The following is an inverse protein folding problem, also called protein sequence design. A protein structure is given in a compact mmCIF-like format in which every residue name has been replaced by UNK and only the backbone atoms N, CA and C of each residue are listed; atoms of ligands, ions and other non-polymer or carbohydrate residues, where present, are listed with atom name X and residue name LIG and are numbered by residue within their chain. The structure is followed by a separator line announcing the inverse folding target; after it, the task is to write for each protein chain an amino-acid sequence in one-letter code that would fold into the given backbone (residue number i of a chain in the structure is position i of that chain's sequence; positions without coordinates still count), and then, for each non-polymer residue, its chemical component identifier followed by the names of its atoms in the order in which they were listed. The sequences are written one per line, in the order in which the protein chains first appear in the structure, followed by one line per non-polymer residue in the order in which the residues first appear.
data_IF_018732026988
#
_entry.id   IF_018732026988
#
_cell.length_a   1.000
_cell.length_b   1.000
_cell.length_c   1.000
_cell.angle_alpha   90.00
_cell.angle_beta   90.00
_cell.angle_gamma   90.00
#
_symmetry.space_group_name_H-M   'P 1'
#
loop_
_entity.id
_entity.type
_entity.pdbx_description
1 polymer ?
#
# COMPACT_ATOMS: atom_id res chain seq x y z
N UNK A 1 -2.41 19.08 34.92
CA UNK A 1 -1.87 20.09 34.65
C UNK A 1 -1.28 19.15 32.94
N UNK A 2 -1.62 18.54 32.12
CA UNK A 2 -0.76 18.83 31.10
C UNK A 2 0.07 19.51 30.74
N UNK A 3 1.27 19.24 30.62
CA UNK A 3 2.29 20.50 29.61
C UNK A 3 1.88 20.76 28.41
N UNK A 4 2.07 21.69 28.01
CA UNK A 4 2.09 22.44 26.09
C UNK A 4 2.59 21.75 25.61
N UNK A 5 2.69 21.07 24.81
CA UNK A 5 3.28 20.25 23.62
C UNK A 5 3.90 21.34 22.98
N UNK A 6 5.00 21.03 22.64
CA UNK A 6 6.14 21.43 21.76
C UNK A 6 5.58 21.68 19.78
N UNK A 7 5.02 20.24 19.98
CA UNK A 7 4.45 19.96 18.25
C UNK A 7 3.25 18.88 18.59
N UNK A 8 2.20 18.66 17.72
CA UNK A 8 1.13 18.20 17.28
C UNK A 8 1.70 17.64 16.18
N UNK A 9 1.44 16.28 15.87
CA UNK A 9 1.67 15.31 14.73
C UNK A 9 0.24 14.60 14.80
N UNK A 10 -0.69 15.04 13.98
CA UNK A 10 -1.81 14.57 13.19
C UNK A 10 -2.09 13.12 11.95
N UNK A 11 -2.34 12.23 12.10
CA UNK A 11 -2.32 10.96 11.37
C UNK A 11 -3.97 11.46 10.32
N UNK A 12 -4.01 12.12 9.22
CA UNK A 12 -4.81 12.49 8.47
C UNK A 12 -5.34 11.58 7.39
N UNK A 13 -6.49 11.28 7.28
CA UNK A 13 -6.82 10.52 5.77
C UNK A 13 -8.20 11.79 5.34
N UNK A 14 -9.09 11.42 4.77
CA UNK A 14 -10.39 12.15 4.49
C UNK A 14 -11.69 11.97 5.16
N UNK A 15 -12.97 12.57 4.06
CA UNK A 15 -13.70 12.98 5.07
C UNK A 15 -13.91 13.15 6.41
N UNK A 16 -14.67 12.03 7.35
CA UNK A 16 -15.06 12.83 8.63
C UNK A 16 -13.53 12.87 9.22
N UNK A 17 -12.42 12.10 9.01
CA UNK A 17 -10.76 12.38 9.79
C UNK A 17 -10.69 13.87 9.30
N UNK A 18 -10.42 14.57 8.10
CA UNK A 18 -10.39 15.69 7.66
C UNK A 18 -11.17 16.70 8.43
N UNK A 19 -12.26 16.50 8.45
CA UNK A 19 -13.14 17.53 9.00
C UNK A 19 -12.60 17.29 10.76
N UNK A 20 -12.08 16.27 11.54
CA UNK A 20 -12.01 16.36 13.02
C UNK A 20 -10.25 17.33 12.94
N UNK A 21 -9.66 16.70 12.36
CA UNK A 21 -8.35 17.05 12.21
C UNK A 21 -8.32 19.19 11.94
N UNK A 22 -9.23 19.64 10.63
CA UNK A 22 -9.45 20.70 10.70
C UNK A 22 -9.83 21.76 12.24
N UNK A 23 -10.75 21.19 12.77
CA UNK A 23 -11.04 21.91 13.53
C UNK A 23 -9.69 22.20 14.87
N UNK A 24 -9.38 20.82 15.23
CA UNK A 24 -8.22 20.40 16.19
C UNK A 24 -6.93 21.38 15.57
N UNK A 25 -6.72 21.71 14.42
CA UNK A 25 -6.11 22.79 13.97
C UNK A 25 -5.98 24.15 13.88
N UNK A 26 -6.93 24.21 13.63
CA UNK A 26 -7.60 25.93 14.35
C UNK A 26 -7.37 25.95 15.70
N UNK A 27 -7.77 25.07 16.88
CA UNK A 27 -7.51 25.18 17.95
C UNK A 27 -6.06 25.37 18.25
N UNK A 28 -5.20 24.69 17.76
CA UNK A 28 -3.79 24.30 17.82
C UNK A 28 -2.96 25.27 17.87
N UNK A 29 -3.57 26.14 16.66
CA UNK A 29 -2.64 27.05 15.47
C UNK A 29 -3.62 28.43 17.20
N UNK A 30 -4.71 28.28 17.53
CA UNK A 30 -4.95 29.53 18.75
C UNK A 30 -3.96 29.63 20.02
N UNK A 31 -2.97 28.15 20.04
CA UNK A 31 -2.25 28.17 21.23
C UNK A 31 -0.94 27.90 20.72
N UNK A 32 -0.38 28.61 19.43
CA UNK A 32 0.79 28.89 19.18
C UNK A 32 1.85 27.49 19.25
N UNK A 33 0.87 26.06 19.01
CA UNK A 33 1.17 25.00 18.91
C UNK A 33 1.62 24.78 17.24
N UNK A 34 2.78 24.33 16.81
CA UNK A 34 2.90 23.94 15.36
C UNK A 34 2.27 22.43 15.05
N UNK A 35 1.89 22.21 14.22
CA UNK A 35 0.91 21.04 13.70
C UNK A 35 1.55 20.76 11.94
N UNK A 36 1.56 18.74 12.61
CA UNK A 36 2.46 18.59 11.63
C UNK A 36 1.35 17.72 11.03
N UNK A 37 0.67 17.45 10.03
CA UNK A 37 -0.71 16.58 9.24
C UNK A 37 0.52 15.78 8.22
N UNK A 38 -0.03 14.37 8.57
CA UNK A 38 0.60 13.18 8.25
C UNK A 38 -0.24 12.04 7.08
N UNK A 39 -0.60 12.57 6.14
CA UNK A 39 -1.63 12.16 5.20
C UNK A 39 -1.39 10.58 4.88
N UNK A 40 -2.28 9.80 5.05
CA UNK A 40 -2.54 8.36 4.74
C UNK A 40 -3.53 7.83 3.98
N UNK A 41 -4.39 9.00 3.43
CA UNK A 41 -5.92 8.57 2.77
C UNK A 41 -5.67 8.34 1.20
N UNK A 42 -5.91 7.27 0.58
CA UNK A 42 -5.20 7.07 -0.58
C UNK A 42 -6.34 7.86 -1.85
N UNK A 43 -8.02 7.79 -1.41
CA UNK A 43 -8.60 8.79 -2.30
C UNK A 43 -8.92 10.28 -1.95
N UNK A 44 -7.85 11.02 -1.09
CA UNK A 44 -7.98 12.16 -0.79
C UNK A 44 -8.39 13.25 -1.90
N UNK A 45 -7.48 12.83 -3.07
CA UNK A 45 -7.57 14.02 -4.20
C UNK A 45 -9.19 13.74 -4.69
N UNK A 46 -9.72 12.31 -4.91
CA UNK A 46 -10.80 12.20 -5.23
C UNK A 46 -11.58 12.88 -5.02
N UNK A 47 -11.85 12.62 -3.53
CA UNK A 47 -12.45 13.09 -2.30
C UNK A 47 -12.43 14.48 -2.77
N UNK A 48 -11.14 15.06 -2.61
CA UNK A 48 -11.35 16.77 -2.76
C UNK A 48 -11.46 17.39 -4.00
N UNK A 49 -11.91 16.63 -4.94
CA UNK A 49 -12.57 17.11 -6.35
C UNK A 49 -14.33 16.74 -6.48
N UNK A 50 -14.68 15.68 -5.48
CA UNK A 50 -16.08 15.53 -5.48
C UNK A 50 -16.36 16.15 -4.61
N UNK A 51 -16.28 17.08 -3.56
CA UNK A 51 -16.51 18.06 -2.20
C UNK A 51 -16.84 19.47 -3.03
N UNK A 52 -17.66 20.24 -1.99
CA UNK A 52 -18.06 21.54 -2.43
C UNK A 52 -16.97 22.43 -2.76
N UNK A 53 -17.33 23.90 -3.14
CA UNK A 53 -15.90 24.34 -2.86
C UNK A 53 -15.55 25.61 -1.47
N UNK A 54 -16.90 25.40 -0.86
CA UNK A 54 -16.55 25.83 0.69
C UNK A 54 -15.60 24.73 1.45
N UNK A 55 -16.19 23.58 0.77
CA UNK A 55 -14.77 22.32 1.62
C UNK A 55 -13.88 22.44 0.88
N UNK A 56 -13.44 22.26 -0.69
CA UNK A 56 -11.92 22.70 -1.16
C UNK A 56 -11.32 23.45 -0.57
N UNK A 57 -11.84 24.68 0.09
CA UNK A 57 -11.32 26.14 0.74
C UNK A 57 -10.50 25.33 1.62
N UNK A 58 -11.64 24.59 2.82
CA UNK A 58 -11.09 24.10 4.11
C UNK A 58 -9.62 23.26 3.76
N UNK A 59 -10.08 22.66 3.07
CA UNK A 59 -8.83 21.89 2.47
C UNK A 59 -7.44 22.39 2.07
N UNK A 60 -7.22 23.12 1.39
CA UNK A 60 -6.13 24.16 1.14
C UNK A 60 -5.80 24.96 2.43
N UNK A 61 -6.84 25.82 3.27
CA UNK A 61 -6.73 26.11 4.40
C UNK A 61 -5.48 25.43 5.30
N UNK A 62 -6.34 24.16 5.36
CA UNK A 62 -5.72 23.39 6.82
C UNK A 62 -4.22 22.88 5.92
N UNK A 63 -3.93 22.47 4.93
CA UNK A 63 -2.45 22.70 3.98
C UNK A 63 -1.33 23.57 3.91
N UNK A 64 -2.33 24.79 3.95
CA UNK A 64 -1.37 26.02 3.99
C UNK A 64 -1.20 26.35 5.29
N UNK A 65 -1.77 26.30 6.21
CA UNK A 65 -1.64 26.51 7.77
C UNK A 65 -0.81 25.27 8.11
N UNK A 66 -0.61 24.38 8.22
CA UNK A 66 0.49 22.91 8.54
C UNK A 66 1.65 23.47 8.19
N UNK A 67 2.18 23.57 9.54
CA UNK A 67 3.48 23.93 9.81
C UNK A 67 4.34 22.61 8.75
N UNK A 68 4.15 21.47 8.71
CA UNK A 68 4.35 20.38 7.44
C UNK A 68 3.33 19.48 7.19
N UNK A 69 3.35 18.76 6.04
CA UNK A 69 2.42 18.05 5.74
C UNK A 69 3.24 17.04 5.30
N UNK A 70 2.75 15.56 5.82
CA UNK A 70 3.84 14.33 5.70
C UNK A 70 3.12 13.53 4.15
N UNK A 71 3.66 13.35 3.42
CA UNK A 71 3.38 12.58 2.62
C UNK A 71 3.70 10.83 1.96
N UNK A 72 3.35 10.10 1.70
CA UNK A 72 4.39 8.84 1.44
C UNK A 72 4.83 8.87 0.40
N UNK A 73 4.63 9.69 -0.34
CA UNK A 73 5.92 9.65 -1.61
C UNK A 73 5.44 10.53 -2.55
N UNK A 74 6.39 11.13 -3.43
CA UNK A 74 6.92 11.93 -4.42
C UNK A 74 5.35 12.23 -5.32
N UNK A 75 4.87 10.94 -5.71
CA UNK A 75 3.36 11.21 -6.58
C UNK A 75 2.28 12.22 -5.78
N UNK A 76 2.55 11.52 -4.43
CA UNK A 76 1.14 12.31 -3.66
C UNK A 76 1.85 13.61 -2.98
N UNK A 77 3.08 14.19 -3.11
CA UNK A 77 3.76 15.22 -3.27
C UNK A 77 3.30 16.08 -4.08
N UNK A 78 3.40 15.74 -5.43
CA UNK A 78 2.87 16.73 -6.41
C UNK A 78 1.61 16.58 -6.64
N UNK A 79 0.41 15.96 -5.88
CA UNK A 79 -0.99 15.91 -5.96
C UNK A 79 -1.29 17.13 -4.78
N UNK A 80 -0.44 17.01 -4.25
CA UNK A 80 -1.01 17.75 -2.55
C UNK A 80 -0.47 19.34 -3.26
N UNK A 81 0.89 19.25 -3.80
CA UNK A 81 1.45 20.80 -4.24
C UNK A 81 0.46 21.17 -5.38
N UNK A 82 -0.78 20.47 -6.41
CA UNK A 82 -1.42 20.71 -7.34
C UNK A 82 -2.93 21.44 -6.71
N UNK A 83 -3.31 21.20 -5.20
CA UNK A 83 -4.56 21.44 -4.40
C UNK A 83 -4.14 22.78 -3.76
N UNK A 84 -2.88 23.05 -3.25
CA UNK A 84 -2.34 24.02 -2.47
C UNK A 84 -1.00 24.24 -2.91
N UNK A 85 -0.51 24.85 -3.50
CA UNK A 85 1.30 25.07 -4.16
C UNK A 85 2.10 25.72 -3.14
N UNK A 86 1.18 26.24 -1.82
CA UNK A 86 2.49 27.19 -0.68
C UNK A 86 2.66 25.61 0.16
N UNK A 87 1.72 24.77 0.13
CA UNK A 87 1.65 23.42 1.35
C UNK A 87 3.32 22.98 1.35
N UNK A 88 3.37 22.82 3.02
CA UNK A 88 5.18 22.52 3.27
C UNK A 88 5.19 21.22 2.87
N UNK A 89 5.34 20.32 2.20
CA UNK A 89 5.44 18.95 2.01
C UNK A 89 6.45 18.69 2.03
N UNK A 90 6.55 16.90 2.86
CA UNK A 90 7.51 16.40 3.10
C UNK A 90 7.13 14.82 2.68
N UNK A 91 8.01 14.28 2.30
CA UNK A 91 8.29 13.00 1.93
C UNK A 91 9.00 12.10 2.66
N UNK A 92 8.17 10.76 3.60
CA UNK A 92 8.40 10.02 4.38
C UNK A 92 7.94 8.95 4.18
N UNK A 93 8.15 7.80 3.32
CA UNK A 93 7.91 6.42 3.25
C UNK A 93 7.22 5.73 3.78
N UNK A 94 6.18 4.93 4.26
CA UNK A 94 6.11 4.01 5.37
C UNK A 94 7.87 3.24 5.08
N UNK A 95 7.78 2.55 6.63
CA UNK A 95 8.76 1.70 7.05
C UNK A 95 8.23 0.37 7.04
N UNK A 96 9.36 -0.49 7.40
CA UNK A 96 8.82 -2.06 7.65
C UNK A 96 10.16 -2.30 8.71
N UNK A 97 9.99 -3.27 9.45
CA UNK A 97 10.94 -4.05 9.83
C UNK A 97 11.74 -5.08 9.28
N UNK A 98 12.31 -5.36 8.97
CA UNK A 98 13.04 -6.30 7.81
C UNK A 98 13.65 -7.61 9.07
N UNK A 99 13.05 -8.51 8.46
CA UNK A 99 13.49 -10.15 9.13
C UNK A 99 14.46 -10.43 8.87
N UNK A 100 14.97 -11.22 9.50
CA UNK A 100 16.92 -11.93 9.52
C UNK A 100 16.92 -12.88 7.81
N UNK A 101 15.71 -13.07 7.83
CA UNK A 101 15.62 -14.48 6.61
C UNK A 101 15.37 -13.78 5.54
N UNK A 102 15.47 -14.84 4.73
CA UNK A 102 14.74 -14.74 3.09
C UNK A 102 13.76 -15.83 2.61
N UNK A 103 12.77 -15.36 2.21
CA UNK A 103 11.88 -16.70 1.64
C UNK A 103 12.52 -17.15 0.51
N UNK A 104 12.79 -18.87 0.50
CA UNK A 104 13.26 -19.39 -0.72
C UNK A 104 12.27 -20.04 -1.74
N UNK A 105 12.34 -20.04 -2.79
CA UNK A 105 11.04 -20.62 -3.28
C UNK A 105 11.53 -22.58 -3.53
N UNK A 106 11.44 -23.02 -2.86
CA UNK A 106 11.38 -24.69 -2.06
C UNK A 106 10.32 -25.15 -3.00
N UNK A 107 9.05 -24.77 -3.20
CA UNK A 107 7.73 -25.62 -3.44
C UNK A 107 7.70 -26.12 -4.87
N UNK A 108 7.18 -27.27 -5.35
CA UNK A 108 7.03 -27.74 -6.45
C UNK A 108 5.56 -26.92 -7.60
N UNK A 109 5.04 -25.83 -6.48
CA UNK A 109 3.72 -25.30 -6.93
C UNK A 109 3.81 -23.69 -6.17
N UNK A 110 3.60 -22.86 -7.54
CA UNK A 110 4.24 -21.37 -7.20
C UNK A 110 2.77 -21.10 -6.25
N UNK A 111 2.80 -20.59 -4.96
CA UNK A 111 1.84 -19.76 -4.12
C UNK A 111 2.03 -18.25 -4.41
N UNK A 112 0.69 -17.68 -4.62
CA UNK A 112 0.46 -16.15 -4.79
C UNK A 112 0.09 -15.65 -3.84
N UNK A 113 0.10 -14.27 -3.05
CA UNK A 113 -0.39 -14.48 -1.81
C UNK A 113 -1.04 -13.29 -2.25
N UNK A 114 -2.78 -12.72 -1.51
CA UNK A 114 -3.05 -11.55 -1.63
C UNK A 114 -3.33 -11.43 0.00
N UNK A 115 -2.81 -10.12 0.59
CA UNK A 115 -3.16 -9.26 1.86
C UNK A 115 -3.95 -8.47 1.99
N UNK A 116 -5.01 -8.16 2.77
CA UNK A 116 -5.60 -7.09 2.90
C UNK A 116 -7.35 -7.18 3.43
N UNK A 117 -7.57 -6.50 3.60
CA UNK A 117 -9.26 -6.20 3.91
C UNK A 117 -9.94 -6.40 2.18
N UNK A 118 -11.32 -7.23 1.56
CA UNK A 118 -11.67 -7.79 0.95
C UNK A 118 -12.78 -6.74 0.57
N UNK A 119 -12.40 -5.43 0.01
CA UNK A 119 -13.57 -4.86 -1.12
C UNK A 119 -13.14 -4.46 -2.36
N UNK A 120 -14.03 -4.20 -2.84
CA UNK A 120 -13.89 -4.13 -4.28
C UNK A 120 -12.74 -3.50 -4.57
N UNK A 121 -12.53 -2.40 -4.47
CA UNK A 121 -10.83 -1.31 -4.67
C UNK A 121 -9.87 -2.45 -4.65
N UNK A 122 -10.19 -3.32 -4.03
CA UNK A 122 -8.62 -3.91 -3.52
C UNK A 122 -8.45 -5.37 -5.44
N UNK A 123 -9.26 -4.82 -5.63
CA UNK A 123 -9.15 -5.69 -7.98
C UNK A 123 -9.32 -7.34 -7.11
N UNK A 124 -9.90 -8.47 -6.80
CA UNK A 124 -9.28 -9.42 -6.53
C UNK A 124 -10.47 -9.95 -7.56
N UNK A 125 -11.44 -9.66 -7.83
CA UNK A 125 -11.96 -9.66 -9.16
C UNK A 125 -11.09 -10.00 -10.00
N UNK A 126 -10.73 -8.98 -10.30
CA UNK A 126 -9.92 -8.63 -11.67
C UNK A 126 -8.91 -10.17 -11.53
N UNK A 127 -8.24 -10.33 -10.13
CA UNK A 127 -7.65 -11.59 -10.20
C UNK A 127 -8.09 -12.77 -10.26
N UNK A 128 -9.86 -12.91 -9.89
CA UNK A 128 -10.55 -13.73 -10.41
C UNK A 128 -10.58 -14.33 -11.83
N UNK A 129 -10.60 -13.13 -12.65
CA UNK A 129 -10.67 -12.92 -14.05
C UNK A 129 -9.35 -13.93 -14.64
N UNK A 130 -8.50 -12.77 -14.11
CA UNK A 130 -6.79 -13.67 -14.60
C UNK A 130 -6.67 -14.95 -14.29
N UNK A 131 -7.31 -15.89 -13.70
CA UNK A 131 -7.02 -17.00 -12.85
C UNK A 131 -7.87 -17.83 -13.85
N UNK A 132 -9.34 -17.42 -14.27
CA UNK A 132 -10.35 -18.01 -15.39
C UNK A 132 -9.10 -17.66 -16.61
N UNK A 133 -8.85 -17.41 -16.98
CA UNK A 133 -7.99 -16.66 -18.39
C UNK A 133 -6.92 -18.26 -18.44
N UNK A 134 -5.92 -18.18 -16.94
CA UNK A 134 -5.07 -18.89 -17.22
C UNK A 134 -5.64 -20.53 -16.87
N UNK A 135 -6.41 -20.65 -16.35
CA UNK A 135 -7.08 -22.28 -16.11
C UNK A 135 -7.70 -22.54 -17.87
N UNK A 136 -8.28 -21.65 -18.39
CA UNK A 136 -9.25 -21.99 -19.71
C UNK A 136 -7.63 -22.39 -20.78
N UNK A 137 -7.01 -21.43 -20.87
CA UNK A 137 -5.77 -21.13 -21.95
C UNK A 137 -3.99 -22.27 -21.57
N UNK A 138 -4.00 -22.33 -20.31
CA UNK A 138 -2.97 -23.28 -19.68
C UNK A 138 -3.28 -24.26 -18.43
N UNK A 139 -4.00 -25.11 -18.83
CA UNK A 139 -4.19 -26.30 -17.80
C UNK A 139 -3.58 -26.63 -17.37
N UNK A 140 -2.33 -27.07 -18.01
CA UNK A 140 -1.09 -27.56 -17.09
C UNK A 140 -0.80 -26.67 -15.94
N UNK A 141 -0.92 -25.87 -15.72
CA UNK A 141 0.27 -24.63 -14.63
C UNK A 141 -0.99 -24.85 -13.68
N UNK A 142 -0.45 -25.24 -12.52
CA UNK A 142 -0.89 -25.20 -11.32
C UNK A 142 -0.12 -24.21 -10.43
N UNK A 143 -1.35 -22.92 -10.34
CA UNK A 143 -0.84 -22.62 -8.94
C UNK A 143 -2.03 -22.63 -8.10
N UNK A 144 -1.54 -21.86 -6.97
CA UNK A 144 -2.69 -21.30 -5.31
C UNK A 144 -2.68 -20.00 -5.16
N UNK A 145 -3.67 -18.98 -5.13
CA UNK A 145 -3.70 -17.78 -4.89
C UNK A 145 -4.55 -18.25 -3.64
N UNK A 146 -3.44 -17.82 -2.48
CA UNK A 146 -3.99 -17.58 -0.99
C UNK A 146 -4.77 -15.98 -1.02
N UNK A 147 -5.63 -16.39 -0.27
CA UNK A 147 -6.33 -15.00 -0.15
C UNK A 147 -6.73 -15.06 1.50
N UNK A 148 -5.65 -13.49 1.99
CA UNK A 148 -5.40 -14.01 3.35
C UNK A 148 -6.04 -11.80 3.69
N UNK A 149 -7.52 -12.11 3.87
CA UNK A 149 -8.69 -11.17 4.05
C UNK A 149 -9.43 -11.86 4.56
N UNK A 150 -10.66 -10.78 4.70
CA UNK A 150 -11.58 -10.45 5.42
C UNK A 150 -12.63 -9.20 4.77
N UNK A 151 -14.08 -9.27 3.99
CA UNK A 151 -14.63 -8.13 4.14
C UNK A 151 -15.75 -7.99 2.99
N UNK A 152 -16.09 -6.92 2.71
CA UNK A 152 -17.74 -7.44 2.25
C UNK A 152 -17.98 -7.61 0.68
N UNK A 153 -16.84 -7.80 -0.31
CA UNK A 153 -16.85 -8.73 -1.29
C UNK A 153 -16.47 -10.52 -1.04
N UNK A 154 -16.27 -10.48 -0.36
CA UNK A 154 -15.56 -11.93 0.37
C UNK A 154 -16.27 -13.19 -0.39
N UNK A 155 -18.09 -12.85 0.06
CA UNK A 155 -19.36 -13.92 -0.40
C UNK A 155 -19.16 -14.05 -1.88
N UNK A 156 -19.52 -13.00 -2.51
CA UNK A 156 -19.10 -12.45 -3.93
C UNK A 156 -18.09 -13.02 -4.83
N UNK A 157 -16.31 -12.83 -4.49
CA UNK A 157 -16.05 -13.22 -4.78
C UNK A 157 -15.53 -14.96 -4.76
N UNK A 158 -16.46 -15.53 -3.89
CA UNK A 158 -16.65 -17.10 -3.66
C UNK A 158 -17.44 -17.45 -4.59
N UNK A 159 -18.69 -17.05 -4.83
CA UNK A 159 -19.60 -17.35 -6.20
C UNK A 159 -18.96 -17.19 -7.38
N UNK A 160 -18.09 -15.99 -7.60
CA UNK A 160 -18.02 -15.93 -9.01
C UNK A 160 -16.46 -16.98 -9.25
N UNK A 161 -15.87 -17.48 -8.29
CA UNK A 161 -14.84 -18.59 -8.18
C UNK A 161 -15.80 -19.89 -8.07
N UNK A 162 -17.07 -20.24 -7.89
CA UNK A 162 -17.80 -21.62 -7.97
C UNK A 162 -18.18 -20.97 -9.17
N UNK A 163 -18.83 -20.16 -9.89
CA UNK A 163 -19.06 -20.05 -11.50
C UNK A 163 -17.96 -20.42 -12.40
N UNK A 164 -16.99 -19.87 -11.62
CA UNK A 164 -15.93 -20.46 -13.06
C UNK A 164 -15.05 -21.81 -12.53
N UNK A 165 -15.71 -22.55 -11.83
CA UNK A 165 -14.67 -23.30 -11.52
C UNK A 165 -13.68 -23.64 -11.36
N UNK A 166 -12.95 -22.99 -10.54
CA UNK A 166 -11.79 -22.12 -9.70
C UNK A 166 -11.29 -22.66 -8.36
N UNK A 167 -12.80 -23.16 -7.75
CA UNK A 167 -12.47 -23.18 -5.78
C UNK A 167 -10.67 -24.22 -6.06
N UNK A 168 -10.20 -25.00 -6.80
CA UNK A 168 -8.93 -25.69 -6.86
C UNK A 168 -7.90 -24.67 -6.89
N UNK A 169 -7.75 -23.59 -7.22
CA UNK A 169 -6.94 -22.42 -7.56
C UNK A 169 -6.67 -21.34 -6.16
N UNK A 170 -8.12 -21.66 -5.11
CA UNK A 170 -7.92 -20.42 -4.44
C UNK A 170 -8.48 -21.26 -3.28
N UNK A 171 -7.61 -20.62 -2.39
CA UNK A 171 -7.46 -20.46 -0.62
C UNK A 171 -7.65 -19.50 0.29
N UNK A 172 -8.92 -19.13 0.83
CA UNK A 172 -9.03 -18.03 1.86
C UNK A 172 -8.65 -18.70 3.05
N UNK A 173 -8.27 -17.96 3.73
CA UNK A 173 -7.37 -17.83 4.93
C UNK A 173 -7.98 -17.26 5.83
N UNK A 174 -8.54 -16.00 5.36
CA UNK A 174 -9.90 -14.79 6.39
C UNK A 174 -8.90 -14.05 6.78
N UNK A 175 -9.14 -13.07 7.57
CA UNK A 175 -8.22 -12.54 8.91
C UNK A 175 -6.85 -12.95 9.48
N UNK A 176 -5.80 -12.30 9.13
CA UNK A 176 -4.62 -12.78 9.91
C UNK A 176 -4.25 -12.01 10.86
N UNK A 177 -3.36 -12.73 11.51
CA UNK A 177 -2.68 -11.46 11.91
C UNK A 177 -1.41 -12.27 12.90
N UNK A 178 -0.41 -11.45 13.47
CA UNK A 178 0.57 -12.23 14.12
C UNK A 178 1.11 -13.42 13.51
N UNK A 179 1.61 -14.66 14.13
CA UNK A 179 2.06 -16.05 13.63
C UNK A 179 1.20 -16.40 12.55
N UNK A 180 -0.18 -16.20 12.43
CA UNK A 180 -0.81 -16.89 11.26
C UNK A 180 -0.20 -15.86 10.22
N UNK A 181 -0.18 -14.52 9.90
CA UNK A 181 0.47 -13.41 9.15
C UNK A 181 1.74 -14.24 8.84
N UNK A 182 2.92 -14.36 9.15
CA UNK A 182 4.04 -14.51 8.80
C UNK A 182 4.27 -15.98 8.44
N UNK A 183 2.94 -17.04 8.84
CA UNK A 183 3.08 -18.01 7.84
C UNK A 183 2.56 -18.23 6.62
N UNK A 184 1.79 -17.05 6.15
CA UNK A 184 1.03 -16.82 4.62
C UNK A 184 2.51 -16.28 3.75
N UNK A 185 3.03 -15.57 4.39
CA UNK A 185 4.76 -14.85 4.00
C UNK A 185 4.97 -16.22 3.76
N UNK A 186 5.73 -16.92 4.61
CA UNK A 186 6.77 -18.18 4.70
C UNK A 186 6.27 -18.93 3.60
N UNK A 187 5.24 -19.45 3.64
CA UNK A 187 4.62 -20.20 2.80
C UNK A 187 4.75 -19.88 0.91
N UNK A 188 4.30 -18.36 0.99
CA UNK A 188 4.17 -18.21 -0.30
C UNK A 188 5.40 -17.43 -0.91
N UNK A 189 5.20 -17.72 -2.43
CA UNK A 189 6.29 -17.01 -3.43
C UNK A 189 6.34 -15.84 -3.72
N UNK A 190 4.66 -15.68 -4.23
CA UNK A 190 4.61 -13.95 -4.71
C UNK A 190 3.43 -13.38 -4.32
N UNK A 191 3.58 -11.99 -3.75
CA UNK A 191 2.97 -11.02 -3.68
C UNK A 191 1.72 -10.71 -4.66
N UNK A 192 0.30 -10.79 -4.59
CA UNK A 192 -0.04 -10.03 -5.67
C UNK A 192 -1.26 -9.27 -4.80
N UNK A 193 -0.95 -7.75 -5.89
CA UNK A 193 -2.00 -6.64 -5.53
C UNK A 193 -2.81 -6.18 -6.15
N UNK A 194 -3.95 -6.14 -6.88
CA UNK A 194 -4.43 -6.06 -7.87
C UNK A 194 -4.85 -4.57 -7.51
N UNK A 195 -4.74 -3.69 -7.10
CA UNK A 195 -5.81 -2.65 -6.19
C UNK A 195 -5.75 -1.04 -7.23
N UNK A 196 -6.99 -0.95 -7.40
CA UNK A 196 -7.39 0.50 -7.64
C UNK A 196 -6.91 1.62 -7.16
N UNK A 197 -6.69 1.96 -5.82
CA UNK A 197 -5.99 2.86 -5.17
C UNK A 197 -5.17 2.36 -3.64
N UNK A 198 -3.97 3.18 -3.67
CA UNK A 198 -3.32 2.98 -2.46
C UNK A 198 -2.26 3.87 -2.40
N UNK A 199 -2.23 4.11 -0.97
CA UNK A 199 -1.01 4.92 -0.70
C UNK A 199 0.25 4.40 -0.81
N UNK A 200 0.66 3.79 0.46
CA UNK A 200 2.47 2.95 -0.26
C UNK A 200 1.93 1.78 1.29
N UNK A 201 1.36 0.30 0.29
CA UNK A 201 0.74 -0.50 1.10
C UNK A 201 1.66 -1.02 1.89
N UNK A 202 1.37 -1.21 3.38
CA UNK A 202 1.73 -1.83 4.30
C UNK A 202 2.61 -3.35 4.11
N UNK A 203 1.24 -3.97 3.16
CA UNK A 203 1.49 -5.56 2.58
C UNK A 203 2.69 -5.89 1.53
N UNK A 204 2.57 -5.05 0.94
CA UNK A 204 3.97 -4.51 0.12
C UNK A 204 5.13 -4.86 0.55
N UNK A 205 5.70 -3.66 1.65
CA UNK A 205 7.02 -3.61 2.48
C UNK A 205 6.82 -4.95 3.18
N UNK A 206 6.10 -5.10 3.51
CA UNK A 206 6.38 -6.85 4.73
C UNK A 206 6.83 -7.96 3.28
N UNK A 207 5.82 -8.03 2.24
CA UNK A 207 6.30 -9.10 1.13
C UNK A 207 7.78 -8.88 0.95
N UNK A 208 8.54 -7.31 0.66
CA UNK A 208 9.48 -6.98 -0.35
C UNK A 208 10.75 -7.57 1.38
N UNK A 209 10.43 -7.17 2.36
CA UNK A 209 10.72 -7.17 3.50
C UNK A 209 11.12 -9.02 3.77
N UNK A 210 10.45 -9.99 3.27
CA UNK A 210 10.76 -10.97 3.53
C UNK A 210 11.55 -11.95 1.80
N UNK A 211 12.03 -10.91 0.92
CA UNK A 211 12.87 -10.67 -0.48
C UNK A 211 11.28 -11.79 -1.03
N UNK A 212 9.96 -11.41 -1.19
CA UNK A 212 8.69 -11.52 -2.04
C UNK A 212 9.03 -10.81 -3.05
N UNK A 213 9.23 -11.44 -4.30
CA UNK A 213 8.62 -10.34 -5.72
C UNK A 213 7.25 -10.07 -5.81
N UNK A 214 6.77 -8.94 -6.33
CA UNK A 214 5.68 -8.20 -6.32
C UNK A 214 4.78 -8.15 -7.51
N UNK A 215 3.57 -8.07 -7.77
CA UNK A 215 2.61 -8.43 -9.10
C UNK A 215 1.62 -6.97 -8.28
N UNK A 216 1.99 -5.89 -9.06
CA UNK A 216 1.05 -5.09 -8.36
C UNK A 216 0.45 -4.21 -9.07
N UNK A 217 -0.66 -2.84 -8.93
CA UNK A 217 -1.10 -2.09 -9.98
C UNK A 217 0.14 -0.38 -9.88
N UNK A 218 0.17 0.14 -10.96
CA UNK A 218 1.22 1.43 -10.44
C UNK A 218 -0.07 2.34 -10.14
N UNK A 219 -0.12 2.09 -8.82
CA UNK A 219 -1.00 3.46 -8.61
C UNK A 219 -0.37 3.77 -6.94
N UNK A 220 -0.87 5.01 -6.27
CA UNK A 220 -0.24 5.87 -5.55
C UNK A 220 1.00 5.80 -5.43
N UNK A 221 2.05 5.12 -4.28
CA UNK A 221 3.31 5.17 -4.58
C UNK A 221 4.08 4.04 -4.74
N UNK A 222 3.46 2.72 -5.28
CA UNK A 222 4.14 1.08 -5.40
C UNK A 222 5.15 1.22 -5.94
N UNK A 223 4.85 1.93 -7.17
CA UNK A 223 6.20 2.37 -7.86
C UNK A 223 7.89 2.60 -6.99
N UNK A 224 7.87 2.99 -6.07
CA UNK A 224 8.87 3.53 -4.95
C UNK A 224 9.27 1.97 -4.30
N UNK A 225 8.31 0.95 -4.08
CA UNK A 225 8.78 -0.52 -3.15
C UNK A 225 8.76 -1.96 -4.34
N UNK A 226 8.29 -1.22 -5.52
CA UNK A 226 7.95 -2.41 -7.31
C UNK A 226 8.71 -1.25 -8.39
N UNK A 227 9.23 -2.69 -8.44
CA UNK A 227 10.39 -1.58 -10.03
C UNK A 227 10.27 -3.01 -10.92
N UNK A 228 9.28 -2.53 -12.10
CA UNK A 228 8.82 -3.05 -12.93
C UNK A 228 10.09 -3.89 -13.63
N UNK A 229 9.83 -5.43 -13.65
CA UNK A 229 11.03 -6.79 -14.26
C UNK A 229 12.42 -6.15 -13.81
N UNK A 230 12.49 -5.61 -11.85
CA UNK A 230 13.72 -5.68 -11.30
C UNK A 230 13.20 -6.86 -10.16
N UNK A 231 12.12 -6.39 -9.36
CA UNK A 231 11.81 -6.78 -7.83
C UNK A 231 9.87 -7.32 -8.23
N UNK A 232 9.79 -7.50 -9.27
CA UNK A 232 8.25 -7.44 -9.67
C UNK A 232 7.50 -7.40 -10.69
N UNK A 233 6.54 -7.32 -11.14
CA UNK A 233 6.28 -6.29 -12.20
C UNK A 233 4.55 -5.92 -11.91
N UNK A 234 4.76 -4.23 -12.72
CA UNK A 234 3.55 -3.54 -12.48
C UNK A 234 2.39 -3.45 -13.62
N UNK A 235 1.19 -3.07 -13.37
CA UNK A 235 0.45 -3.06 -14.13
C UNK A 235 -0.73 -1.80 -14.18
N UNK A 236 -1.60 -1.89 -15.29
CA UNK A 236 -2.73 -0.74 -14.74
C UNK A 236 -4.07 -1.23 -14.00
N UNK A 237 -4.49 -0.22 -13.08
CA UNK A 237 -5.48 -1.35 -12.61
C UNK A 237 -7.09 -1.34 -13.86
N UNK A 238 -7.52 -2.88 -13.45
CA UNK A 238 -8.33 -3.45 -14.26
C UNK A 238 -8.22 -4.14 -15.74
N UNK A 239 -6.70 -4.24 -15.62
CA UNK A 239 -5.96 -4.68 -17.04
C UNK A 239 -5.34 -6.11 -16.75
N UNK A 240 -6.58 -6.70 -16.55
CA UNK A 240 -7.09 -8.19 -16.23
C UNK A 240 -5.41 -8.86 -17.40
N UNK A 241 -5.78 -8.41 -18.58
CA UNK A 241 -5.03 -9.28 -19.61
C UNK A 241 -3.23 -9.37 -18.93
N UNK A 242 -2.59 -8.04 -18.49
CA UNK A 242 -1.51 -7.62 -18.34
C UNK A 242 -1.61 -8.11 -16.82
N UNK A 243 -2.50 -8.35 -15.91
CA UNK A 243 -2.29 -9.28 -15.12
C UNK A 243 -2.19 -10.69 -15.26
N UNK A 244 -2.45 -11.43 -15.88
CA UNK A 244 -2.60 -12.62 -16.32
C UNK A 244 -1.11 -12.76 -17.21
N UNK A 245 -0.62 -11.88 -17.71
CA UNK A 245 0.79 -12.33 -18.32
C UNK A 245 1.80 -11.99 -17.43
N UNK A 246 1.75 -10.94 -16.34
CA UNK A 246 2.49 -11.31 -14.74
C UNK A 246 2.69 -12.20 -14.42
N UNK A 247 1.75 -12.91 -13.99
CA UNK A 247 1.25 -13.80 -13.02
C UNK A 247 2.12 -15.14 -13.75
N UNK A 248 2.02 -15.60 -15.28
CA UNK A 248 2.85 -16.48 -16.21
C UNK A 248 4.14 -15.80 -16.39
N UNK A 249 4.37 -15.01 -16.15
CA UNK A 249 6.06 -14.35 -16.54
C UNK A 249 6.96 -14.65 -15.67
N UNK A 250 6.36 -14.27 -13.86
CA UNK A 250 7.03 -14.24 -12.75
C UNK A 250 7.21 -15.69 -12.45
N UNK A 251 6.30 -16.68 -13.23
CA UNK A 251 6.83 -18.45 -12.23
C UNK A 251 7.64 -18.38 -13.26
N UNK A 252 9.22 -18.01 -12.81
CA UNK A 252 10.47 -18.67 -13.64
C UNK A 252 11.62 -18.62 -12.61
N UNK A 253 11.86 -19.31 -11.79
CA UNK A 253 12.72 -20.18 -10.77
C UNK A 253 13.99 -18.71 -10.74
N UNK A 254 14.52 -18.74 -11.83
CA UNK A 254 15.78 -17.68 -12.35
C UNK A 254 15.52 -17.05 -11.69
N UNK A 255 14.32 -16.29 -12.59
CA UNK A 255 14.21 -14.74 -12.41
C UNK A 255 13.81 -13.84 -10.46
N UNK A 256 13.02 -15.39 -10.37
CA UNK A 256 12.25 -15.40 -8.63
C UNK A 256 13.90 -14.97 -8.35
N UNK A 257 14.91 -15.77 -7.78
CA UNK A 257 16.23 -15.70 -7.16
C UNK A 257 16.57 -14.21 -7.35
N UNK A 258 16.61 -13.52 -8.26
CA UNK A 258 17.19 -12.18 -8.88
C UNK A 258 15.49 -11.03 -8.72
N UNK A 259 14.68 -11.33 -8.48
CA UNK A 259 13.28 -10.27 -7.79
C UNK A 259 13.51 -10.08 -6.10
N UNK A 260 13.48 -11.63 -5.98
CA UNK A 260 13.99 -12.06 -4.23
C UNK A 260 14.74 -11.15 -3.73
N UNK A 261 16.26 -10.91 -3.88
CA UNK A 261 17.65 -9.69 -3.62
C UNK A 261 17.06 -8.85 -3.82
N UNK A 262 16.73 -8.20 -5.01
CA UNK A 262 16.01 -6.93 -5.41
C UNK A 262 15.13 -6.45 -4.39
N UNK A 263 14.15 -7.12 -3.91
CA UNK A 263 13.39 -6.55 -2.78
C UNK A 263 14.01 -6.64 -1.43
N UNK A 264 14.71 -7.63 -1.20
CA UNK A 264 15.16 -7.51 0.23
C UNK A 264 16.43 -6.45 0.14
N UNK A 265 16.99 -6.00 -0.73
CA UNK A 265 18.21 -5.11 -0.74
C UNK A 265 17.31 -3.87 -0.80
N UNK A 266 15.60 -3.53 -1.55
CA UNK A 266 15.09 -2.35 -1.34
C UNK A 266 14.76 -2.15 0.08
N UNK A 267 13.85 -3.59 0.59
CA UNK A 267 13.85 -3.24 2.11
C UNK A 267 14.40 -2.88 3.07
N UNK A 268 16.10 -3.37 2.69
CA UNK A 268 17.12 -2.62 4.02
C UNK A 268 17.47 -1.23 3.71
N UNK A 269 17.25 -1.12 2.19
CA UNK A 269 17.98 0.27 1.81
C UNK A 269 17.50 1.61 2.13
N UNK A 270 15.96 1.18 2.02
CA UNK A 270 15.30 2.62 2.02
C UNK A 270 14.04 2.41 2.80
N UNK A 271 13.53 1.25 2.84
CA UNK A 271 12.43 1.10 4.15
C UNK A 271 12.42 0.52 5.52
N UNK A 272 13.77 0.49 5.77
CA UNK A 272 14.28 0.47 7.11
C UNK A 272 13.68 1.58 8.52
N UNK A 273 13.48 1.25 9.56
CA UNK A 273 12.85 1.67 10.36
C UNK A 273 13.97 3.13 10.80
N UNK A 274 15.55 2.72 10.52
CA UNK A 274 16.54 4.22 10.83
C UNK A 274 15.99 5.40 10.08
N UNK A 275 16.01 5.17 8.36
CA UNK A 275 15.43 5.79 7.78
C UNK A 275 14.78 6.64 8.33
N UNK A 276 13.48 5.95 8.64
CA UNK A 276 12.32 6.56 8.50
C UNK A 276 12.25 7.63 10.12
N UNK A 277 12.63 6.75 11.02
CA UNK A 277 12.53 7.81 12.58
C UNK A 277 13.55 8.75 12.29
N UNK A 278 14.18 8.51 11.90
CA UNK A 278 16.05 10.39 11.34
C UNK A 278 14.55 11.08 10.82
N UNK A 279 14.34 10.82 9.46
CA UNK A 279 13.09 11.63 8.89
C UNK A 279 12.11 12.33 9.75
N UNK A 280 11.57 11.77 10.84
CA UNK A 280 10.35 11.91 11.69
C UNK A 280 11.16 12.68 12.88
N UNK A 281 12.04 12.15 13.55
CA UNK A 281 12.79 13.15 14.30
C UNK A 281 13.74 14.67 13.86
N UNK A 282 14.05 14.58 12.58
CA UNK A 282 14.61 15.75 11.94
C UNK A 282 13.33 16.85 11.94
N UNK A 283 11.75 16.46 11.48
CA UNK A 283 10.85 17.07 11.19
C UNK A 283 10.87 17.61 12.89
N UNK A 284 10.11 17.06 13.80
CA UNK A 284 10.32 17.58 15.05
C UNK A 284 10.91 18.36 15.61
N UNK A 285 12.08 18.59 15.04
CA UNK A 285 13.19 19.53 15.40
C UNK A 285 13.25 20.45 14.66
N UNK A 286 12.85 20.51 13.79
CA UNK A 286 12.76 21.51 12.39
C UNK A 286 11.08 22.49 13.27
N UNK A 287 10.03 21.63 13.52
CA UNK A 287 8.97 22.06 13.82
C UNK A 287 9.08 22.54 15.34
N UNK A 288 9.60 22.11 16.31
CA UNK A 288 9.89 22.65 17.88
C UNK A 288 10.59 24.34 17.78
N UNK A 289 11.43 24.77 16.34
CA UNK A 289 12.21 25.90 16.43
C UNK A 289 12.14 27.00 16.45
N UNK A 290 10.61 26.75 15.24
CA UNK A 290 10.08 28.20 14.54
C UNK A 290 8.65 28.24 15.61
#
# INVERSE_FOLDING_TARGET
LLSKPNIIHMHMSYRGSFSRKYVLNKWFRLLNIPVIIHLHGSEFKKWYDSVSVKKQNQIRLLLRESDSTIVLGEKWKKIIKEIEPNCKTVVVENSIVVPEYTIKWNSKMCRFLFMGVLIKRKGVHDLVEAVKNIAEQYPEKKFIFEIAGAGDEEISLKELIEEYNLQSYFEFTGWVVGEKKEECYRRSNVMILPSYNEGLPISILEAISYGMPVIATDVGDISSAVRDGENGYLFQPGDVSALTSAILKINDKDKYVKFSRCSKDLAITKFNDGNFFDRILNLYQKGSKE
#
